data_IF_871979665549
#
_entry.id   IF_871979665549
#
_cell.length_a   1.000
_cell.length_b   1.000
_cell.length_c   1.000
_cell.angle_alpha   90.00
_cell.angle_beta   90.00
_cell.angle_gamma   90.00
#
_symmetry.space_group_name_H-M   'P 1'
#
loop_
_entity.id
_entity.type
_entity.pdbx_description
1 polymer ?
#
# COMPACT_ATOMS: atom_id res chain seq x y z
N UNK A 1 19.65 -2.15 -1.04
CA UNK A 1 18.18 -1.36 -1.04
C UNK A 1 17.90 -0.25 -0.72
N UNK A 2 17.34 0.54 -1.74
CA UNK A 2 17.04 1.99 -0.86
C UNK A 2 14.99 2.15 -1.06
N UNK A 3 15.13 2.37 0.21
CA UNK A 3 13.48 3.01 0.23
C UNK A 3 13.16 4.16 0.48
N UNK A 4 11.92 5.15 0.16
CA UNK A 4 11.29 5.92 0.08
C UNK A 4 9.70 5.71 0.90
N UNK A 5 10.36 6.36 1.73
CA UNK A 5 8.41 6.56 2.68
C UNK A 5 7.65 7.43 2.16
N UNK A 6 6.39 7.63 3.00
CA UNK A 6 5.11 8.67 2.16
C UNK A 6 5.70 10.26 1.46
N UNK A 7 5.87 10.02 0.62
CA UNK A 7 6.53 10.99 -0.41
C UNK A 7 6.24 11.59 -2.01
N UNK A 8 5.02 11.91 -2.25
CA UNK A 8 4.56 11.99 -3.89
C UNK A 8 5.25 12.02 -4.84
N UNK A 9 5.81 10.75 -5.18
CA UNK A 9 6.94 11.06 -6.51
C UNK A 9 6.07 10.93 -7.80
N UNK A 10 4.65 10.32 -7.54
CA UNK A 10 3.71 10.64 -9.23
C UNK A 10 3.25 11.62 -9.08
N UNK A 11 3.44 12.75 -8.60
CA UNK A 11 2.98 14.18 -8.26
C UNK A 11 1.96 14.14 -9.71
N UNK A 12 3.15 14.84 -10.63
CA UNK A 12 2.94 15.53 -12.13
C UNK A 12 2.00 14.31 -12.72
N UNK A 13 2.13 13.24 -12.63
CA UNK A 13 1.56 11.99 -13.27
C UNK A 13 0.17 12.03 -12.98
N UNK A 14 -0.10 12.40 -11.59
CA UNK A 14 -1.35 12.31 -11.21
C UNK A 14 -2.11 13.28 -11.76
N UNK A 15 -1.59 14.26 -11.55
CA UNK A 15 -2.13 15.56 -11.53
C UNK A 15 -2.64 15.87 -13.30
N UNK A 16 -1.99 14.97 -13.97
CA UNK A 16 -2.23 14.85 -15.81
C UNK A 16 -3.17 14.13 -15.94
N UNK A 17 -3.60 12.96 -15.19
CA UNK A 17 -4.19 11.72 -15.35
C UNK A 17 -5.27 11.13 -14.86
N UNK A 18 -4.90 11.18 -13.33
CA UNK A 18 -6.26 10.76 -12.04
C UNK A 18 -6.89 11.89 -11.69
N UNK A 19 -6.40 13.02 -12.10
CA UNK A 19 -7.37 14.08 -11.35
C UNK A 19 -8.25 14.82 -12.49
N UNK A 20 -8.11 14.32 -13.41
CA UNK A 20 -9.39 14.60 -15.05
C UNK A 20 -9.96 13.23 -15.19
N UNK A 21 -11.60 14.34 -15.94
CA UNK A 21 -12.75 12.96 -15.96
C UNK A 21 -12.11 12.12 -17.16
N UNK A 22 -11.55 13.00 -18.21
CA UNK A 22 -10.35 12.18 -19.15
C UNK A 22 -8.90 11.61 -19.03
N UNK A 23 -8.54 11.24 -17.71
CA UNK A 23 -7.24 11.24 -17.39
C UNK A 23 -6.37 10.03 -17.93
N UNK A 24 -7.66 8.83 -17.78
CA UNK A 24 -7.59 7.65 -17.72
C UNK A 24 -7.24 7.09 -19.42
N UNK A 25 -8.49 7.81 -19.97
CA UNK A 25 -8.23 7.66 -21.60
C UNK A 25 -7.05 8.42 -22.45
N UNK A 26 -6.28 9.47 -21.74
CA UNK A 26 -5.37 10.36 -22.40
C UNK A 26 -4.11 9.42 -21.84
N UNK A 27 -4.41 8.72 -20.42
CA UNK A 27 -2.85 7.80 -20.22
C UNK A 27 -2.94 6.99 -20.94
N UNK A 28 -3.92 6.29 -21.43
CA UNK A 28 -4.04 5.06 -22.60
C UNK A 28 -3.43 5.11 -23.90
N UNK A 29 -3.55 6.31 -24.31
CA UNK A 29 -3.27 7.00 -25.48
C UNK A 29 -1.57 7.82 -25.09
N UNK A 30 -1.60 7.93 -24.36
CA UNK A 30 0.16 8.52 -23.74
C UNK A 30 0.95 7.66 -24.66
N UNK A 31 2.00 8.81 -25.48
CA UNK A 31 3.12 8.46 -26.58
C UNK A 31 4.14 7.73 -25.57
N UNK A 32 5.79 6.93 -25.72
CA UNK A 32 6.59 6.54 -25.20
C UNK A 32 7.48 7.86 -24.75
N UNK A 33 7.53 8.91 -25.18
CA UNK A 33 8.02 10.20 -25.23
C UNK A 33 7.57 10.88 -24.15
N UNK A 34 6.72 10.76 -23.96
CA UNK A 34 5.56 11.58 -22.45
C UNK A 34 5.55 10.70 -21.65
N UNK A 35 5.66 9.47 -21.55
CA UNK A 35 6.22 8.78 -20.68
C UNK A 35 7.29 8.54 -20.16
N UNK A 36 8.45 8.50 -20.99
CA UNK A 36 9.80 8.33 -20.88
C UNK A 36 10.00 9.97 -19.69
N UNK A 37 8.91 11.24 -20.30
CA UNK A 37 9.19 12.07 -19.47
C UNK A 37 8.82 12.09 -18.21
N UNK A 38 7.72 11.68 -17.52
CA UNK A 38 6.99 11.12 -16.60
C UNK A 38 7.95 10.16 -15.63
N UNK A 39 8.53 9.00 -16.32
CA UNK A 39 9.87 8.20 -15.41
C UNK A 39 10.55 9.27 -15.04
N UNK A 40 11.74 9.81 -15.81
CA UNK A 40 12.28 10.92 -15.55
C UNK A 40 12.40 12.22 -14.11
N UNK A 41 10.80 12.28 -14.37
CA UNK A 41 10.51 12.81 -13.31
C UNK A 41 10.23 12.35 -11.56
N UNK A 42 9.97 11.25 -12.15
CA UNK A 42 9.93 10.20 -11.12
C UNK A 42 11.37 9.64 -10.65
N UNK A 43 12.09 9.44 -11.34
CA UNK A 43 13.04 9.05 -11.10
C UNK A 43 14.18 10.13 -10.36
N UNK A 44 13.90 11.15 -10.75
CA UNK A 44 14.67 12.47 -10.74
C UNK A 44 14.34 12.86 -8.34
N UNK A 45 12.90 13.06 -8.45
CA UNK A 45 12.19 12.99 -7.25
C UNK A 45 12.87 11.69 -6.38
N UNK A 46 12.76 10.74 -6.87
CA UNK A 46 13.44 9.23 -5.95
C UNK A 46 14.58 9.84 -5.41
N UNK A 47 15.49 9.81 -6.63
CA UNK A 47 17.00 10.20 -5.62
C UNK A 47 16.82 11.14 -5.20
N UNK A 48 16.02 12.60 -5.35
CA UNK A 48 16.30 13.73 -4.50
C UNK A 48 16.02 13.01 -3.25
N UNK A 49 15.22 12.43 -2.94
CA UNK A 49 15.23 11.63 -1.17
C UNK A 49 15.93 10.86 -0.73
N UNK A 50 16.33 9.73 -1.73
CA UNK A 50 17.24 8.63 -1.30
C UNK A 50 18.75 8.34 -2.09
N UNK A 51 19.06 9.61 -2.69
CA UNK A 51 20.42 9.41 -3.20
C UNK A 51 20.56 8.82 -4.77
N UNK A 52 21.33 8.43 -4.77
CA UNK A 52 21.83 7.54 -6.67
C UNK A 52 21.36 6.21 -5.98
N UNK A 53 20.24 6.06 -7.26
CA UNK A 53 19.32 4.52 -7.54
C UNK A 53 20.23 3.58 -7.87
N UNK A 54 20.88 3.86 -9.00
CA UNK A 54 21.69 2.72 -10.29
C UNK A 54 22.18 1.66 -9.06
N UNK A 55 21.33 0.10 -9.81
CA UNK A 55 22.28 -0.46 -9.31
C UNK A 55 21.39 -1.36 -8.26
N UNK A 56 20.23 -0.77 -7.20
CA UNK A 56 20.40 -0.49 -5.92
C UNK A 56 18.65 -1.16 -6.59
N UNK A 57 18.22 -2.30 -5.70
CA UNK A 57 16.50 -2.25 -5.43
C UNK A 57 15.70 -1.14 -5.08
N UNK A 58 15.20 -0.55 -5.74
CA UNK A 58 14.10 0.46 -5.18
C UNK A 58 12.57 0.25 -4.34
N UNK A 59 12.33 0.52 -3.51
CA UNK A 59 10.93 0.53 -2.48
C UNK A 59 9.98 1.64 -2.50
N UNK A 60 9.15 1.90 -2.86
CA UNK A 60 8.64 2.96 -3.14
C UNK A 60 7.31 2.60 -2.58
N UNK A 61 6.91 3.09 -0.61
CA UNK A 61 6.32 2.64 -0.02
C UNK A 61 5.07 3.70 0.13
N UNK A 62 3.41 4.20 -0.22
CA UNK A 62 3.16 4.87 0.37
C UNK A 62 1.51 3.65 0.95
N UNK A 63 0.66 4.46 1.65
CA UNK A 63 -0.29 4.13 2.10
C UNK A 63 -1.59 4.22 0.55
N UNK A 64 -2.41 3.32 0.16
CA UNK A 64 -3.32 3.66 -0.73
C UNK A 64 -2.27 4.08 -2.15
N UNK A 65 -1.17 3.18 -2.20
CA UNK A 65 -0.71 3.13 -3.54
C UNK A 65 -1.15 2.54 -4.62
N UNK A 66 -2.54 1.75 -4.16
CA UNK A 66 -3.14 0.81 -5.17
C UNK A 66 -4.06 1.92 -6.03
N UNK A 67 -4.43 3.40 -5.75
CA UNK A 67 -4.60 4.04 -6.31
C UNK A 67 -3.84 4.70 -7.38
N UNK A 68 -2.86 4.41 -7.42
CA UNK A 68 -2.25 4.92 -8.61
C UNK A 68 -1.69 3.54 -9.17
N UNK A 69 -2.15 2.60 -9.27
CA UNK A 69 -2.47 1.62 -10.37
C UNK A 69 -2.11 1.84 -11.67
N UNK A 70 -3.05 2.13 -12.03
CA UNK A 70 -3.08 3.08 -13.60
C UNK A 70 -1.34 3.49 -13.69
N UNK A 71 -1.42 4.38 -13.46
CA UNK A 71 0.17 5.08 -13.68
C UNK A 71 1.05 3.91 -13.65
N UNK A 72 1.36 3.08 -12.46
CA UNK A 72 2.29 2.57 -12.28
C UNK A 72 2.50 1.61 -13.36
N UNK A 73 1.54 0.56 -13.80
CA UNK A 73 1.61 -0.31 -14.95
C UNK A 73 1.83 -0.08 -15.95
N UNK A 74 1.28 2.06 -16.31
CA UNK A 74 1.77 2.28 -17.60
C UNK A 74 3.09 2.76 -17.75
N UNK A 75 3.77 3.19 -16.29
CA UNK A 75 5.21 4.03 -16.24
C UNK A 75 5.82 2.94 -16.54
N UNK A 76 5.85 1.26 -15.65
CA UNK A 76 6.92 0.95 -14.85
C UNK A 76 6.35 -0.82 -15.02
N UNK A 77 6.41 -1.48 -16.38
CA UNK A 77 5.80 -2.72 -17.08
C UNK A 77 6.43 -3.62 -16.09
N UNK A 78 7.92 -3.47 -15.86
CA UNK A 78 8.56 -4.44 -14.91
C UNK A 78 8.61 -4.46 -13.45
N UNK A 79 7.77 -3.45 -13.11
CA UNK A 79 7.81 -2.97 -11.32
C UNK A 79 7.19 -4.45 -10.93
N UNK A 80 7.65 -4.42 -9.39
CA UNK A 80 7.21 -6.19 -8.79
C UNK A 80 6.36 -5.18 -7.92
N UNK A 81 4.86 -5.58 -7.59
CA UNK A 81 3.64 -5.25 -6.53
C UNK A 81 4.03 -6.16 -5.72
N UNK A 82 4.47 -5.36 -4.39
CA UNK A 82 3.94 -6.03 -3.03
C UNK A 82 2.74 -5.51 -2.22
N UNK A 83 1.94 -6.58 -2.16
CA UNK A 83 0.80 -6.39 -1.60
C UNK A 83 0.47 -6.58 0.11
N UNK A 84 0.49 -5.39 0.59
CA UNK A 84 0.27 -5.72 2.01
C UNK A 84 -1.59 -5.76 2.40
N UNK A 85 -1.80 -6.98 2.72
CA UNK A 85 -3.30 -7.52 3.22
C UNK A 85 -3.08 -7.42 4.12
N UNK A 86 -4.65 -7.36 5.21
CA UNK A 86 -4.85 -7.28 6.51
C UNK A 86 -6.45 -7.57 6.71
N UNK A 87 -7.10 -8.47 7.75
CA UNK A 87 -8.82 -8.36 7.85
C UNK A 87 -9.48 -6.90 7.28
N UNK A 88 -9.95 -7.20 5.94
CA UNK A 88 -10.79 -5.92 5.96
C UNK A 88 -11.14 -5.25 7.33
N UNK A 89 -11.74 -5.76 8.29
CA UNK A 89 -12.49 -5.22 9.34
C UNK A 89 -11.67 -4.47 10.39
N UNK A 90 -10.15 -5.06 10.33
CA UNK A 90 -9.15 -4.13 11.34
C UNK A 90 -8.69 -2.95 10.79
N UNK A 91 -8.94 -3.14 9.42
CA UNK A 91 -8.31 -2.02 8.36
C UNK A 91 -9.29 -1.12 8.21
N UNK A 92 -10.76 -1.11 7.97
CA UNK A 92 -11.48 0.41 8.75
C UNK A 92 -11.77 0.60 9.95
N UNK A 93 -11.48 -0.26 10.43
CA UNK A 93 -11.61 0.31 12.10
C UNK A 93 -10.37 0.87 12.68
N UNK A 94 -9.40 0.41 12.21
CA UNK A 94 -8.03 1.47 11.95
C UNK A 94 -8.17 2.61 11.63
N UNK A 95 -8.41 2.63 10.70
CA UNK A 95 -8.48 4.37 9.93
C UNK A 95 -9.66 5.45 10.50
N UNK A 96 -10.82 4.42 10.69
CA UNK A 96 -11.99 5.06 11.38
C UNK A 96 -11.35 5.88 12.72
N UNK A 97 -10.85 4.96 13.43
CA UNK A 97 -9.97 6.03 14.57
C UNK A 97 -8.85 6.23 14.91
N UNK A 98 -8.02 6.74 13.30
CA UNK A 98 -7.18 7.73 13.69
C UNK A 98 -7.74 9.51 12.89
N UNK A 99 -7.02 10.11 13.56
CA UNK A 99 -7.04 11.97 12.97
C UNK A 99 -5.86 11.52 11.73
N UNK A 100 -6.43 11.81 10.93
CA UNK A 100 -5.94 12.02 9.74
C UNK A 100 -5.79 13.67 9.07
N UNK A 101 -4.95 14.42 8.32
CA UNK A 101 -5.13 15.45 7.31
C UNK A 101 -6.32 15.03 6.64
N UNK A 102 -7.27 15.73 6.83
CA UNK A 102 -8.54 16.39 5.91
C UNK A 102 -8.27 16.11 4.77
N UNK A 103 -8.47 15.04 3.75
CA UNK A 103 -8.38 15.18 2.15
C UNK A 103 -9.61 14.57 1.52
N UNK A 104 -9.35 14.41 0.52
CA UNK A 104 -10.61 13.55 -0.68
C UNK A 104 -10.49 12.02 -0.11
N UNK A 105 -9.38 11.29 0.17
CA UNK A 105 -9.04 10.01 0.13
C UNK A 105 -9.53 10.02 2.11
N UNK A 106 -9.18 10.41 2.65
CA UNK A 106 -9.20 10.58 4.40
C UNK A 106 -10.85 10.95 4.90
N UNK A 107 -11.72 11.93 3.67
CA UNK A 107 -13.06 12.28 3.87
C UNK A 107 -13.69 10.83 3.75
N UNK A 108 -13.51 9.53 3.24
CA UNK A 108 -14.01 8.76 2.85
C UNK A 108 -13.84 7.97 4.68
N UNK A 109 -12.87 8.00 5.39
CA UNK A 109 -12.33 7.30 6.68
C UNK A 109 -13.47 7.85 8.02
N UNK A 110 -14.19 8.73 7.69
CA UNK A 110 -15.00 9.67 8.66
C UNK A 110 -16.06 8.80 9.33
N UNK A 111 -16.31 8.38 8.69
CA UNK A 111 -17.23 6.92 9.19
C UNK A 111 -17.29 5.64 8.85
N UNK A 112 -17.53 4.53 9.39
CA UNK A 112 -17.50 2.66 8.74
C UNK A 112 -18.13 2.15 7.34
N UNK A 113 -18.94 3.18 7.24
CA UNK A 113 -19.57 2.99 6.02
C UNK A 113 -19.24 3.47 4.48
N UNK A 114 -18.44 4.64 4.62
CA UNK A 114 -17.31 5.12 3.81
C UNK A 114 -16.43 4.18 3.85
N UNK A 115 -16.07 4.46 5.35
CA UNK A 115 -14.21 3.26 4.91
C UNK A 115 -14.64 1.71 4.53
N UNK A 116 -15.69 1.33 4.65
CA UNK A 116 -15.82 0.06 3.93
C UNK A 116 -16.04 0.20 2.09
N UNK A 117 -16.84 1.19 1.98
CA UNK A 117 -16.97 1.59 0.45
C UNK A 117 -15.65 1.96 0.17
N UNK A 118 -14.86 2.69 0.01
CA UNK A 118 -13.94 2.73 0.14
C UNK A 118 -12.99 2.16 -0.48
N UNK A 119 -12.97 1.21 1.11
CA UNK A 119 -11.64 -0.41 0.92
C UNK A 119 -12.37 -1.24 -0.47
N UNK A 120 -13.74 -1.58 -0.41
CA UNK A 120 -14.30 -2.21 -1.40
C UNK A 120 -13.72 -1.71 -2.82
N UNK A 121 -14.17 -0.26 -2.89
CA UNK A 121 -13.52 0.02 -4.46
C UNK A 121 -11.88 -0.08 -4.81
N UNK A 122 -11.08 0.32 -3.75
CA UNK A 122 -9.92 0.01 -3.93
C UNK A 122 -9.35 -1.04 -4.12
N UNK A 123 -10.07 -2.08 -3.57
CA UNK A 123 -9.88 -3.36 -3.65
C UNK A 123 -10.34 -4.56 -5.10
N UNK A 124 -11.10 -3.60 -5.54
CA UNK A 124 -11.88 -4.01 -6.74
C UNK A 124 -10.85 -3.61 -7.57
N UNK A 125 -10.51 -1.65 -7.65
CA UNK A 125 -8.84 -1.55 -8.47
C UNK A 125 -7.61 -2.47 -8.31
N UNK A 126 -7.27 -2.78 -7.14
CA UNK A 126 -6.19 -3.58 -7.14
C UNK A 126 -6.39 -5.15 -7.94
N UNK A 127 -7.48 -5.52 -7.71
CA UNK A 127 -8.13 -6.91 -8.51
C UNK A 127 -7.67 -6.62 -10.14
N UNK A 128 -8.41 -6.30 -10.29
CA UNK A 128 -8.68 -5.25 -11.94
C UNK A 128 -7.33 -5.36 -12.66
N UNK A 129 -6.39 -4.71 -11.87
CA UNK A 129 -4.84 -4.52 -12.15
C UNK A 129 -4.07 -5.73 -11.74
N UNK A 130 -4.14 -6.17 -11.02
CA UNK A 130 -3.38 -7.50 -10.84
C UNK A 130 -4.16 -8.38 -11.93
N UNK A 131 -4.87 -8.69 -12.46
CA UNK A 131 -5.42 -9.83 -13.28
C UNK A 131 -5.08 -9.03 -14.54
N UNK A 132 -4.94 -7.69 -15.02
CA UNK A 132 -4.64 -7.22 -16.71
C UNK A 132 -2.98 -7.06 -16.58
N UNK A 133 -2.16 -6.67 -15.68
CA UNK A 133 -0.91 -5.64 -15.67
C UNK A 133 0.25 -6.57 -16.50
N UNK A 134 -0.36 -8.23 -16.09
CA UNK A 134 0.97 -8.89 -16.48
C UNK A 134 2.25 -8.63 -15.44
N UNK A 135 1.95 -7.69 -14.14
CA UNK A 135 3.15 -7.54 -13.53
C UNK A 135 3.47 -8.88 -12.69
N UNK A 136 4.44 -8.79 -11.64
CA UNK A 136 4.95 -9.69 -10.42
C UNK A 136 4.10 -9.16 -10.01
N UNK A 137 3.11 -9.93 -8.92
CA UNK A 137 2.20 -9.57 -7.47
C UNK A 137 2.47 -10.78 -6.73
N UNK A 138 3.52 -9.97 -5.58
CA UNK A 138 3.46 -11.00 -4.38
C UNK A 138 1.81 -10.11 -2.82
N UNK A 139 1.49 -10.87 -2.50
CA UNK A 139 0.24 -10.67 -1.74
C UNK A 139 1.00 -11.33 -0.01
N UNK A 140 1.06 -9.85 0.76
CA UNK A 140 1.48 -10.81 1.98
C UNK A 140 1.02 -9.92 2.96
N UNK A 141 0.30 -10.90 4.28
CA UNK A 141 -0.34 -10.48 5.29
C UNK A 141 -0.26 -10.10 6.63
N UNK A 142 -0.54 -9.65 6.93
CA UNK A 142 0.12 -8.50 7.96
C UNK A 142 -0.34 -9.75 9.75
N UNK A 143 -1.14 -11.00 9.63
CA UNK A 143 -1.85 -11.79 10.41
C UNK A 143 -0.72 -12.60 10.32
N UNK A 144 0.19 -13.29 8.89
CA UNK A 144 1.32 -14.10 8.68
C UNK A 144 2.15 -13.36 9.20
N UNK A 145 2.93 -11.97 8.62
CA UNK A 145 3.81 -11.32 9.44
C UNK A 145 3.87 -11.73 11.21
N UNK A 146 2.79 -11.16 11.35
CA UNK A 146 3.31 -11.31 13.00
C UNK A 146 3.07 -12.72 13.48
N UNK A 147 2.25 -14.13 12.75
CA UNK A 147 2.59 -15.31 13.39
C UNK A 147 4.05 -16.12 12.88
N UNK A 148 4.76 -15.40 11.99
CA UNK A 148 5.84 -15.98 11.46
C UNK A 148 6.83 -15.33 10.52
N UNK A 149 7.77 -13.88 10.97
CA UNK A 149 8.33 -12.98 11.03
C UNK A 149 9.74 -13.49 9.73
N UNK A 150 9.99 -14.49 10.22
CA UNK A 150 11.17 -14.85 9.02
C UNK A 150 10.91 -15.74 7.62
N UNK A 151 10.03 -16.48 7.82
CA UNK A 151 8.93 -17.10 6.72
C UNK A 151 8.45 -16.15 5.72
N UNK A 152 8.05 -15.26 6.24
CA UNK A 152 7.41 -14.19 5.85
C UNK A 152 7.91 -13.07 5.10
N UNK A 153 9.02 -12.45 5.99
CA UNK A 153 10.24 -11.92 5.47
C UNK A 153 11.02 -12.91 4.22
N UNK A 154 11.21 -14.14 4.43
CA UNK A 154 11.95 -15.13 3.27
C UNK A 154 11.22 -15.02 2.10
N UNK A 155 10.11 -14.91 2.07
CA UNK A 155 9.01 -15.07 1.06
C UNK A 155 9.33 -13.86 0.24
N UNK A 156 9.23 -12.20 0.92
CA UNK A 156 9.16 -10.98 0.42
C UNK A 156 10.71 -11.02 0.28
N UNK A 157 11.96 -11.36 0.64
CA UNK A 157 13.07 -11.15 -0.63
C UNK A 157 13.24 -11.94 -1.41
N UNK A 158 13.11 -13.53 -1.18
CA UNK A 158 13.26 -14.05 -2.45
C UNK A 158 12.21 -13.30 -3.93
N UNK A 159 11.34 -12.84 -3.34
CA UNK A 159 10.26 -12.41 -4.37
C UNK A 159 10.92 -10.76 -5.00
N UNK A 160 11.46 -10.26 -4.32
CA UNK A 160 12.84 -9.03 -3.91
C UNK A 160 13.63 -9.36 -4.61
N UNK A 161 14.08 -10.52 -4.87
CA UNK A 161 15.84 -10.69 -5.36
C UNK A 161 16.70 -10.20 -4.55
N UNK A 162 16.61 -10.08 -2.99
CA UNK A 162 17.04 -9.90 -2.28
C UNK A 162 17.69 -10.90 -1.42
N UNK A 163 18.61 -10.68 -0.65
CA UNK A 163 19.19 -11.73 0.59
C UNK A 163 18.72 -11.06 1.57
N UNK A 164 18.75 -12.50 2.88
CA UNK A 164 18.90 -12.07 3.92
C UNK A 164 19.62 -11.20 4.74
N UNK A 165 19.34 -10.33 5.64
CA UNK A 165 19.99 -9.43 6.61
C UNK A 165 19.58 -9.59 8.01
N UNK A 166 20.44 -10.30 9.16
CA UNK A 166 19.89 -10.05 10.60
C UNK A 166 19.59 -8.80 11.23
N UNK A 167 20.15 -7.70 10.31
CA UNK A 167 19.76 -6.49 10.62
C UNK A 167 17.90 -6.60 9.91
N UNK A 168 17.48 -7.50 9.90
CA UNK A 168 16.16 -7.03 9.18
C UNK A 168 15.21 -7.22 10.30
N UNK A 169 15.66 -7.87 11.69
CA UNK A 169 15.08 -8.20 12.88
C UNK A 169 15.01 -7.02 13.47
N UNK A 170 15.95 -6.07 13.45
CA UNK A 170 16.39 -4.54 14.39
C UNK A 170 15.30 -3.51 13.62
N UNK A 171 14.33 -4.05 12.73
CA UNK A 171 13.84 -3.00 11.83
C UNK A 171 12.91 -1.87 12.90
N UNK A 172 13.04 -2.45 14.28
CA UNK A 172 11.51 -1.27 15.06
C UNK A 172 12.98 -0.32 15.78
N UNK A 173 14.17 -0.78 15.80
CA UNK A 173 15.68 -0.37 15.99
C UNK A 173 16.21 1.06 15.55
N UNK A 174 15.87 0.25 13.91
CA UNK A 174 16.28 1.61 12.57
C UNK A 174 14.74 2.51 12.46
N UNK A 175 14.01 1.81 13.17
CA UNK A 175 12.38 2.66 13.06
C UNK A 175 12.24 3.59 13.80
N UNK A 176 13.44 3.66 15.61
CA UNK A 176 13.28 4.48 16.45
C UNK A 176 14.41 5.80 15.87
N UNK A 177 15.48 5.28 15.10
CA UNK A 177 17.07 5.85 14.91
C UNK A 177 16.45 7.05 13.75
N UNK A 178 15.58 6.84 12.96
CA UNK A 178 14.91 7.43 11.57
C UNK A 178 13.44 7.90 12.04
N UNK A 179 13.81 9.73 12.11
CA UNK A 179 12.26 10.54 11.92
C UNK A 179 11.46 9.75 11.24
N UNK A 180 10.37 8.75 11.45
CA UNK A 180 9.57 8.15 10.16
C UNK A 180 8.54 8.91 11.20
N UNK A 181 7.92 10.28 9.94
CA UNK A 181 6.81 10.53 10.15
C UNK A 181 5.16 10.42 9.56
N UNK A 182 4.66 9.22 10.18
CA UNK A 182 3.30 8.65 9.60
C UNK A 182 3.03 8.14 10.72
N UNK A 183 1.58 7.74 10.52
CA UNK A 183 0.63 7.70 11.42
C UNK A 183 0.49 5.96 12.35
N UNK A 184 1.27 5.30 11.99
CA UNK A 184 1.72 4.24 12.20
C UNK A 184 2.78 3.97 12.84
N UNK A 185 3.70 5.51 12.89
CA UNK A 185 5.28 5.70 13.46
C UNK A 185 5.36 4.34 15.38
N UNK A 186 4.15 5.68 15.92
CA UNK A 186 4.26 4.63 17.42
C UNK A 186 4.31 3.10 17.31
N UNK A 187 2.79 2.28 16.42
CA UNK A 187 3.39 1.08 16.26
C UNK A 187 4.34 0.47 15.85
N UNK A 188 5.15 0.62 14.54
CA UNK A 188 6.37 0.50 14.20
C UNK A 188 7.39 0.01 15.05
N UNK A 189 7.67 1.81 16.23
CA UNK A 189 9.37 1.62 17.03
C UNK A 189 8.41 0.53 18.39
N UNK A 190 7.29 -0.18 18.69
CA UNK A 190 7.09 -1.28 19.43
C UNK A 190 7.45 -2.86 18.92
N UNK A 191 8.11 -2.50 17.86
CA UNK A 191 7.99 -3.63 17.01
C UNK A 191 6.82 -4.74 16.56
N UNK A 192 7.09 -5.62 15.81
CA UNK A 192 5.73 -6.27 15.15
C UNK A 192 4.87 -6.86 16.78
N UNK A 193 3.87 -6.96 17.11
CA UNK A 193 2.99 -7.29 18.21
C UNK A 193 1.54 -8.04 17.66
N UNK A 194 0.40 -8.57 18.24
CA UNK A 194 -0.51 -9.14 17.57
C UNK A 194 -1.80 -7.88 18.16
N UNK A 195 -1.56 -6.74 19.15
CA UNK A 195 -2.29 -6.22 19.10
C UNK A 195 -3.32 -4.97 17.91
N UNK A 196 -2.78 -5.65 16.91
CA UNK A 196 -3.73 -5.23 16.01
C UNK A 196 -4.82 -5.90 14.97
N UNK A 197 -4.48 -7.46 15.83
CA UNK A 197 -5.22 -8.85 14.92
C UNK A 197 -6.02 -8.96 15.61
N UNK A 198 -7.22 -9.05 14.73
CA UNK A 198 -8.72 -9.23 14.99
C UNK A 198 -9.48 -8.22 16.52
N UNK A 199 -9.06 -7.12 16.21
CA UNK A 199 -9.03 -6.03 17.60
C UNK A 199 -10.37 -5.75 16.88
N UNK A 200 -10.93 -5.47 15.67
CA UNK A 200 -12.50 -5.96 15.56
C UNK A 200 -13.88 -6.92 15.87
N UNK A 201 -13.22 -7.64 16.85
CA UNK A 201 -14.17 -8.41 17.56
C UNK A 201 -14.68 -7.56 18.74
N UNK A 202 -13.88 -6.32 19.20
CA UNK A 202 -14.56 -6.04 20.32
C UNK A 202 -15.63 -4.87 20.03
N UNK A 203 -15.80 -4.54 18.41
CA UNK A 203 -15.95 -3.59 17.75
C UNK A 203 -17.11 -4.43 17.03
N UNK A 204 -17.78 -5.48 16.83
CA UNK A 204 -18.84 -6.28 15.92
C UNK A 204 -20.36 -5.62 15.85
N UNK A 205 -20.72 -4.92 16.63
CA UNK A 205 -22.17 -4.39 16.62
C UNK A 205 -21.92 -2.99 15.76
N UNK A 206 -21.13 -2.57 15.97
CA UNK A 206 -20.61 -0.89 15.31
C UNK A 206 -20.27 -0.85 14.29
N UNK A 207 -19.55 -2.36 13.71
CA UNK A 207 -19.06 -3.03 12.55
C UNK A 207 -20.42 -3.38 11.61
N UNK A 208 -21.34 -3.76 12.50
CA UNK A 208 -22.66 -4.40 11.83
C UNK A 208 -23.51 -3.71 10.18
N UNK A 209 -22.90 -2.36 10.51
CA UNK A 209 -23.46 -1.92 9.01
C UNK A 209 -22.26 -1.82 7.86
N UNK A 210 -20.96 -1.90 8.06
CA UNK A 210 -20.52 -2.20 7.21
C UNK A 210 -20.18 -3.37 6.96
N UNK A 211 -20.73 -4.30 7.30
CA UNK A 211 -20.38 -5.97 7.17
C UNK A 211 -20.98 -6.60 5.91
N UNK A 212 -21.66 -6.04 5.32
CA UNK A 212 -22.67 -6.63 4.05
C UNK A 212 -21.98 -5.70 2.61
N UNK A 213 -20.89 -4.31 3.22
CA UNK A 213 -19.90 -4.37 2.05
C UNK A 213 -18.71 -4.87 1.91
N UNK A 214 -17.84 -5.50 3.02
CA UNK A 214 -16.56 -5.90 3.42
C UNK A 214 -16.76 -7.69 3.41
N UNK A 215 -17.78 -8.13 3.16
CA UNK A 215 -18.55 -9.63 3.36
C UNK A 215 -17.73 -10.41 1.71
N UNK A 216 -17.63 -9.67 1.11
CA UNK A 216 -17.04 -10.06 -0.83
C UNK A 216 -15.62 -10.20 -0.24
N UNK A 217 -15.21 -8.95 0.61
CA UNK A 217 -13.29 -9.21 0.76
C UNK A 217 -12.92 -10.05 1.66
N UNK A 218 -13.79 -9.79 3.39
CA UNK A 218 -13.28 -11.03 3.83
C UNK A 218 -13.21 -12.61 3.02
N UNK A 219 -14.87 -12.87 2.29
CA UNK A 219 -14.46 -14.03 1.25
C UNK A 219 -13.74 -14.40 0.66
N UNK A 220 -12.85 -12.87 -0.40
CA UNK A 220 -12.34 -12.91 -1.59
C UNK A 220 -10.48 -13.65 -0.72
N UNK A 221 -10.06 -13.01 0.66
CA UNK A 221 -9.09 -12.88 0.92
C UNK A 221 -9.28 -14.13 2.20
N UNK A 222 -10.19 -14.56 2.08
CA UNK A 222 -10.61 -16.44 3.22
C UNK A 222 -10.29 -16.02 4.64
N UNK A 223 -10.61 -14.73 4.63
CA UNK A 223 -10.68 -14.77 6.49
C UNK A 223 -12.29 -15.00 7.21
N UNK A 224 -12.11 -15.35 8.13
CA UNK A 224 -13.55 -16.20 8.93
C UNK A 224 -14.34 -15.33 8.63
N UNK A 225 -15.23 -16.51 8.29
CA UNK A 225 -16.83 -16.01 7.97
C UNK A 225 -17.24 -16.11 10.19
N UNK A 226 -17.18 -14.80 10.43
CA UNK A 226 -18.37 -14.85 11.40
C UNK A 226 -19.92 -15.65 10.93
#
# INVERSE_FOLDING_TARGET
VAAVGEKELLATANEQYLSTDKGLDLLAAATEDRLSQLRRDYWRRAEGHCGPLAGKVFVDKRPMGALKLPLIVKLFPSAKILFALRDPRDVILSCYRRQFLLNPSMYELLDLRGAALFYGQLMRLAKIFRARSGLQWLETRHESLVADFDGEMARVLAFLGLEWSEQLRAFAETARQRDIWTPSSTQVIKGLNAEGVEQWRHYREQLAPAMPILRPWIDAFGYERF
#
